data_IF_756758399808
#
_entry.id   IF_756758399808
#
_cell.length_a   1.000
_cell.length_b   1.000
_cell.length_c   1.000
_cell.angle_alpha   90.00
_cell.angle_beta   90.00
_cell.angle_gamma   90.00
#
_symmetry.space_group_name_H-M   'P 1'
#
loop_
_entity.id
_entity.type
_entity.pdbx_description
1 polymer ?
#
# COMPACT_ATOMS: atom_id res chain seq x y z
N UNK A 1 6.70 7.25 0.99
CA UNK A 1 6.57 6.57 -0.28
C UNK A 1 7.47 5.20 -0.63
N UNK A 2 6.37 3.88 -1.25
CA UNK A 2 7.57 2.30 -1.12
C UNK A 2 5.96 1.70 -2.23
N UNK A 3 7.15 1.13 -2.63
CA UNK A 3 6.57 -0.08 -3.19
C UNK A 3 6.56 -1.52 -2.63
N UNK A 4 5.74 -2.43 -2.84
CA UNK A 4 6.11 -4.06 -2.01
C UNK A 4 6.35 -3.82 -0.65
N UNK A 5 7.60 -4.31 -0.51
CA UNK A 5 8.55 -4.12 0.86
C UNK A 5 8.74 -2.88 1.53
N UNK A 6 9.30 -1.62 0.18
CA UNK A 6 9.00 -0.20 0.47
C UNK A 6 7.69 0.18 0.92
N UNK A 7 6.25 -0.49 0.28
CA UNK A 7 5.30 -0.55 0.68
C UNK A 7 4.71 -0.67 2.25
N UNK A 8 4.83 -1.95 2.48
CA UNK A 8 5.23 -2.61 4.15
C UNK A 8 5.81 -0.93 5.07
N UNK A 9 7.08 -0.96 4.63
CA UNK A 9 7.98 -0.06 5.24
C UNK A 9 7.35 1.79 5.65
N UNK A 10 6.72 1.63 4.03
CA UNK A 10 5.46 3.21 4.12
C UNK A 10 4.48 2.98 5.67
N UNK A 11 4.14 2.02 5.36
CA UNK A 11 3.20 1.51 6.63
C UNK A 11 3.24 1.84 8.10
N UNK A 12 4.80 0.70 8.05
CA UNK A 12 5.39 0.81 9.39
C UNK A 12 5.67 2.40 9.33
N UNK A 13 6.23 2.96 8.95
CA UNK A 13 6.69 4.04 9.27
C UNK A 13 5.21 5.08 9.90
N UNK A 14 4.60 5.26 9.04
CA UNK A 14 3.42 5.94 9.36
C UNK A 14 2.64 5.44 10.65
N UNK A 15 2.90 4.77 11.22
CA UNK A 15 2.36 4.55 12.77
C UNK A 15 1.94 2.67 12.39
N UNK A 16 1.44 2.11 11.73
CA UNK A 16 0.69 0.89 11.67
C UNK A 16 1.56 0.03 12.94
N UNK A 17 0.77 -0.18 13.42
CA UNK A 17 0.93 -0.94 14.93
C UNK A 17 1.22 -2.66 14.56
N UNK A 18 2.34 -3.38 15.01
CA UNK A 18 2.41 -4.49 14.62
C UNK A 18 1.64 -5.94 15.56
N UNK A 19 1.04 -6.44 14.87
CA UNK A 19 0.08 -7.81 15.74
C UNK A 19 1.39 -8.70 16.48
N UNK A 20 1.81 -8.20 17.35
CA UNK A 20 2.87 -9.10 17.81
C UNK A 20 2.23 -9.94 18.49
N UNK A 21 1.46 -10.32 19.16
CA UNK A 21 0.57 -10.90 20.49
C UNK A 21 0.05 -11.93 19.15
N UNK A 22 -0.48 -12.11 17.94
CA UNK A 22 -1.39 -12.92 17.29
C UNK A 22 0.18 -13.61 16.49
N UNK A 23 0.93 -12.82 16.19
CA UNK A 23 2.45 -13.87 15.72
C UNK A 23 3.16 -15.07 16.77
N UNK A 24 2.64 -14.24 18.70
CA UNK A 24 3.06 -14.82 19.34
C UNK A 24 2.47 -16.43 19.23
N UNK A 25 1.57 -16.03 19.28
CA UNK A 25 0.03 -17.28 19.41
C UNK A 25 0.14 -18.36 17.93
N UNK A 26 0.51 -17.60 17.16
CA UNK A 26 0.00 -18.46 15.64
C UNK A 26 1.61 -18.64 15.05
N UNK A 27 3.13 -18.71 15.97
CA UNK A 27 4.36 -19.07 15.67
C UNK A 27 4.37 -20.82 14.79
N UNK A 28 3.37 -21.51 15.46
CA UNK A 28 3.77 -22.86 14.72
C UNK A 28 3.12 -23.12 13.47
N UNK A 29 1.93 -22.29 13.15
CA UNK A 29 1.18 -22.28 11.73
C UNK A 29 1.88 -20.95 10.80
N UNK A 30 2.34 -19.91 11.37
CA UNK A 30 2.77 -19.15 10.29
C UNK A 30 3.71 -19.18 9.05
N UNK A 31 3.82 -19.11 8.12
CA UNK A 31 4.73 -19.31 7.06
C UNK A 31 5.87 -18.84 6.70
N UNK A 32 6.52 -17.55 7.83
CA UNK A 32 7.53 -17.54 7.76
C UNK A 32 8.43 -17.54 9.31
N UNK A 33 8.86 -18.79 9.28
CA UNK A 33 9.80 -19.73 10.51
C UNK A 33 10.47 -18.69 11.41
N UNK A 34 11.44 -17.89 10.25
CA UNK A 34 12.28 -16.83 10.50
C UNK A 34 12.00 -15.71 11.40
N UNK A 35 10.76 -15.04 11.16
CA UNK A 35 9.94 -14.71 12.27
C UNK A 35 10.23 -15.03 13.47
N UNK A 36 9.06 -15.99 13.80
CA UNK A 36 9.54 -17.12 14.90
C UNK A 36 10.53 -17.24 15.45
N UNK A 37 11.69 -17.34 15.24
CA UNK A 37 12.94 -17.61 16.05
C UNK A 37 13.23 -16.34 16.09
N UNK A 38 13.26 -15.12 15.41
CA UNK A 38 13.39 -13.80 15.99
C UNK A 38 12.63 -13.09 16.79
N UNK A 39 11.77 -13.27 17.05
CA UNK A 39 10.31 -12.90 17.90
C UNK A 39 10.45 -12.67 19.07
N UNK A 40 11.13 -13.31 19.41
CA UNK A 40 11.37 -13.32 21.46
C UNK A 40 12.69 -11.99 21.21
N UNK A 41 13.47 -12.03 20.70
CA UNK A 41 14.18 -11.09 20.91
C UNK A 41 13.50 -9.31 19.82
N UNK A 42 13.23 -9.72 19.25
CA UNK A 42 12.56 -8.56 18.61
C UNK A 42 11.11 -7.91 18.67
N UNK A 43 10.71 -8.37 19.67
CA UNK A 43 8.95 -7.93 19.85
C UNK A 43 8.82 -6.66 20.85
N UNK A 44 9.64 -6.45 21.70
CA UNK A 44 9.81 -5.53 21.96
C UNK A 44 10.07 -4.41 21.52
N UNK A 45 10.98 -4.29 20.16
CA UNK A 45 11.02 -3.38 19.08
C UNK A 45 9.61 -3.53 18.42
N UNK A 46 9.02 -4.51 17.90
CA UNK A 46 7.94 -4.52 17.09
C UNK A 46 6.76 -3.43 17.11
N UNK A 47 6.94 -4.25 19.11
CA UNK A 47 5.22 -3.03 19.56
C UNK A 47 6.09 -1.91 20.40
N UNK A 48 6.84 -1.74 20.24
CA UNK A 48 7.51 0.20 20.28
C UNK A 48 6.95 0.50 18.77
N UNK A 49 6.86 0.12 17.78
CA UNK A 49 6.73 0.49 16.13
C UNK A 49 7.55 1.46 15.84
N UNK A 50 7.01 2.02 14.31
CA UNK A 50 8.54 2.52 14.30
C UNK A 50 8.20 4.39 13.71
N UNK A 51 7.00 4.73 13.91
CA UNK A 51 6.42 5.57 13.93
C UNK A 51 7.44 6.89 14.09
N UNK A 52 7.26 8.05 12.80
CA UNK A 52 8.42 9.00 12.78
C UNK A 52 7.11 10.04 12.74
N UNK A 53 6.69 11.09 13.42
CA UNK A 53 6.03 11.76 13.73
C UNK A 53 6.37 13.33 12.48
N UNK A 54 7.29 13.36 11.63
CA UNK A 54 7.56 14.07 11.07
C UNK A 54 7.29 13.39 9.59
N UNK A 55 6.49 12.52 9.43
CA UNK A 55 6.00 11.85 8.51
C UNK A 55 4.66 12.55 8.30
N UNK A 56 4.39 13.08 6.96
CA UNK A 56 2.93 13.86 6.76
C UNK A 56 2.25 13.12 5.70
N UNK A 57 2.30 12.05 5.27
CA UNK A 57 1.99 11.59 4.15
C UNK A 57 2.19 10.63 3.58
N UNK A 58 1.83 9.93 3.31
CA UNK A 58 2.12 8.31 3.17
C UNK A 58 1.68 7.66 1.37
N UNK A 59 2.29 7.12 0.58
CA UNK A 59 2.20 6.43 -0.46
C UNK A 59 2.60 5.11 -0.70
N UNK A 60 1.70 4.15 0.16
CA UNK A 60 2.02 2.93 -0.10
C UNK A 60 1.28 1.76 -1.40
N UNK A 61 2.33 1.38 -2.42
CA UNK A 61 2.49 0.94 -3.45
C UNK A 61 2.28 -0.69 -4.01
N UNK A 62 1.51 -1.35 -4.00
CA UNK A 62 1.50 -2.95 -3.76
C UNK A 62 2.00 -3.48 -2.48
N UNK A 63 1.86 -2.83 -1.48
CA UNK A 63 1.99 -3.74 -0.50
C UNK A 63 2.32 -4.64 0.23
N UNK A 64 3.47 -4.90 0.99
CA UNK A 64 3.80 -6.37 1.50
C UNK A 64 3.21 -6.83 2.61
N UNK A 65 3.38 -7.83 3.24
CA UNK A 65 3.51 -8.22 4.45
C UNK A 65 2.14 -7.64 5.15
N UNK A 66 0.94 -7.58 5.08
CA UNK A 66 -0.28 -7.62 5.16
C UNK A 66 -0.28 -8.14 6.77
N UNK A 67 -0.36 -9.25 6.91
CA UNK A 67 -0.03 -9.96 7.84
C UNK A 67 0.81 -9.99 9.35
N UNK A 68 1.59 -8.72 8.64
CA UNK A 68 2.95 -8.09 10.09
C UNK A 68 1.73 -7.18 10.92
N UNK A 69 0.73 -6.60 10.12
CA UNK A 69 -0.33 -5.40 10.85
C UNK A 69 -1.66 -5.68 11.54
N UNK A 70 -2.05 -6.54 10.61
CA UNK A 70 -3.48 -7.17 10.59
C UNK A 70 -4.17 -5.84 10.66
N UNK A 71 -5.04 -5.63 11.67
CA UNK A 71 -6.07 -4.46 12.24
C UNK A 71 -5.54 -3.71 13.13
N UNK A 72 -4.10 -3.70 13.40
CA UNK A 72 -3.15 -2.66 13.71
C UNK A 72 -2.70 -1.86 12.66
N UNK A 73 -3.14 -1.65 11.94
CA UNK A 73 -3.31 -0.38 10.60
C UNK A 73 -4.19 0.26 10.66
N UNK A 74 -5.31 0.00 11.66
CA UNK A 74 -6.26 1.28 11.97
C UNK A 74 -5.79 2.58 12.79
N UNK A 75 -4.40 1.97 13.62
CA UNK A 75 -3.33 2.98 14.39
C UNK A 75 -2.92 4.15 13.45
N UNK A 76 -3.09 3.63 12.20
CA UNK A 76 -2.21 4.85 10.93
C UNK A 76 -3.35 6.14 11.39
N UNK A 77 -2.98 7.49 11.71
CA UNK A 77 -3.16 8.93 11.51
C UNK A 77 -2.77 9.32 10.29
N UNK A 78 -1.83 9.03 9.81
CA UNK A 78 -0.96 9.46 8.60
C UNK A 78 -1.66 9.77 7.78
N UNK A 79 -2.57 10.01 6.57
CA UNK A 79 -3.12 10.26 5.50
C UNK A 79 -2.59 8.76 4.64
N UNK A 80 -2.85 7.89 3.75
CA UNK A 80 -2.36 6.99 2.97
C UNK A 80 -3.18 7.11 1.91
N UNK A 81 -2.15 7.16 0.91
CA UNK A 81 -2.81 7.08 -0.62
C UNK A 81 -2.23 5.26 -0.86
N UNK A 82 -2.98 4.75 -1.41
CA UNK A 82 -3.21 3.07 -1.20
C UNK A 82 -2.97 2.87 -2.21
N UNK A 83 -2.03 2.17 -3.73
CA UNK A 83 -1.86 2.30 -4.38
C UNK A 83 -2.06 0.68 -5.13
N UNK A 84 -2.66 -0.04 -5.90
CA UNK A 84 -2.95 -1.56 -5.93
C UNK A 84 -3.53 -2.02 -7.10
N UNK A 85 -3.02 -2.89 -7.74
CA UNK A 85 -3.65 -3.55 -8.94
C UNK A 85 -4.48 -4.61 -8.87
N UNK A 86 -5.68 -5.19 -9.26
CA UNK A 86 -6.33 -6.06 -9.48
C UNK A 86 -5.83 -7.84 -10.12
N UNK A 87 -4.91 -7.37 -10.26
CA UNK A 87 -4.49 -8.49 -11.13
C UNK A 87 -2.65 -8.70 -10.57
N UNK A 88 -2.38 -8.21 -9.30
CA UNK A 88 -1.03 -8.77 -8.46
C UNK A 88 -1.34 -10.40 -8.30
N UNK A 89 0.13 -10.40 -8.07
CA UNK A 89 0.19 -12.00 -7.76
C UNK A 89 0.71 -12.70 -6.85
N UNK A 90 1.51 -11.31 -6.34
CA UNK A 90 2.36 -10.97 -4.81
C UNK A 90 1.75 -10.62 -3.78
N UNK A 91 1.37 -9.58 -4.11
CA UNK A 91 0.69 -9.07 -3.04
C UNK A 91 -0.99 -8.52 -3.47
N UNK A 92 -1.81 -9.54 -3.61
CA UNK A 92 -3.02 -9.77 -4.18
C UNK A 92 -4.26 -9.11 -3.58
N UNK A 93 -4.84 -9.06 -4.04
CA UNK A 93 -6.48 -7.89 -4.16
C UNK A 93 -6.83 -8.84 -1.89
N UNK A 94 -6.63 -10.08 -2.60
CA UNK A 94 -7.44 -10.87 -1.46
C UNK A 94 -6.52 -11.09 -0.13
N UNK A 95 -5.03 -10.87 -0.56
CA UNK A 95 -4.32 -11.10 0.60
C UNK A 95 -3.52 -9.78 1.02
N UNK A 96 -3.63 -8.77 1.09
CA UNK A 96 -2.93 -7.40 0.86
C UNK A 96 -3.74 -6.30 0.54
N UNK A 97 -4.39 -6.35 -0.63
CA UNK A 97 -4.87 -5.27 -1.25
C UNK A 97 -6.15 -4.65 -0.26
N UNK A 98 -6.92 -5.45 -0.13
CA UNK A 98 -8.02 -5.14 0.58
C UNK A 98 -8.41 -5.18 1.78
N UNK A 99 -7.77 -6.30 2.72
CA UNK A 99 -7.42 -6.43 3.99
C UNK A 99 -7.07 -4.86 4.67
N UNK A 100 -5.58 -4.81 3.78
CA UNK A 100 -4.96 -3.70 4.22
C UNK A 100 -5.75 -2.18 3.63
N UNK A 101 -6.96 -1.88 3.04
CA UNK A 101 -7.82 -0.78 3.13
C UNK A 101 -8.93 -0.84 4.09
N UNK A 102 -9.33 -2.53 4.05
CA UNK A 102 -10.41 -2.43 5.38
C UNK A 102 -9.66 -2.34 6.81
N UNK A 103 -8.42 -2.31 7.24
CA UNK A 103 -8.25 -2.22 7.71
C UNK A 103 -7.46 -0.51 8.82
N UNK A 104 -7.24 -0.10 7.26
CA UNK A 104 -7.45 2.06 7.62
C UNK A 104 -8.82 2.27 7.92
N UNK A 105 -8.25 3.40 8.97
CA UNK A 105 -9.56 4.48 9.11
C UNK A 105 -9.65 5.48 9.64
N UNK A 106 -10.57 6.35 9.00
CA UNK A 106 -10.66 7.69 8.70
C UNK A 106 -10.49 8.20 7.93
N UNK A 107 -11.27 9.49 7.34
CA UNK A 107 -11.53 9.94 5.80
C UNK A 107 -10.65 10.81 5.36
N UNK A 108 -9.18 10.29 5.74
CA UNK A 108 -8.08 11.34 4.96
C UNK A 108 -7.23 9.90 3.47
N UNK A 109 -7.90 9.09 4.14
CA UNK A 109 -7.09 7.95 3.60
C UNK A 109 -7.62 7.59 1.71
N UNK A 110 -6.93 7.26 0.94
CA UNK A 110 -7.93 6.93 -0.59
C UNK A 110 -7.18 5.91 -0.61
N UNK A 111 -7.52 5.34 -1.65
CA UNK A 111 -7.18 3.96 -2.79
C UNK A 111 -7.45 3.97 -4.10
N UNK A 112 -6.62 3.95 -5.26
CA UNK A 112 -6.98 3.85 -6.17
C UNK A 112 -6.13 2.40 -6.70
N UNK A 113 -7.22 2.18 -7.25
CA UNK A 113 -7.05 0.61 -8.01
C UNK A 113 -7.01 0.18 -9.36
N UNK A 114 -5.82 -0.18 -10.10
CA UNK A 114 -5.91 -0.13 -10.99
C UNK A 114 -6.50 -1.56 -11.13
N UNK A 115 -7.51 -1.86 -12.75
CA UNK A 115 -7.86 -3.54 -13.32
C UNK A 115 -7.52 -4.22 -13.82
N UNK A 116 -6.52 -3.50 -14.71
CA UNK A 116 -5.30 -4.33 -15.03
C UNK A 116 -3.90 -4.06 -14.82
N UNK A 117 -3.68 -3.82 -12.92
CA UNK A 117 -2.70 -3.73 -12.79
C UNK A 117 -1.81 -4.68 -12.08
N UNK A 118 -0.64 -5.65 -12.21
CA UNK A 118 -0.06 -6.21 -11.27
C UNK A 118 0.76 -5.29 -10.39
N UNK A 119 2.02 -6.51 -9.76
CA UNK A 119 2.70 -5.94 -8.82
C UNK A 119 3.90 -4.55 -9.34
N UNK A 120 4.52 -5.41 -10.61
CA UNK A 120 5.07 -4.22 -10.78
C UNK A 120 4.86 -3.19 -11.89
N UNK A 121 3.04 -3.15 -12.23
CA UNK A 121 2.62 -1.76 -12.42
C UNK A 121 3.20 -0.57 -12.16
N UNK A 122 3.71 -0.39 -10.72
CA UNK A 122 4.08 0.66 -10.16
C UNK A 122 5.60 0.97 -9.85
N UNK A 123 6.70 0.45 -10.85
CA UNK A 123 8.45 0.48 -11.07
C UNK A 123 8.41 0.72 -12.40
N UNK A 124 9.55 0.47 -12.60
CA UNK A 124 10.51 1.25 -13.68
C UNK A 124 11.46 -0.04 -14.02
N UNK A 125 10.95 -1.20 -13.65
CA UNK A 125 11.14 -2.50 -13.58
C UNK A 125 11.06 -2.80 -15.19
N UNK A 126 9.76 -2.48 -15.90
CA UNK A 126 9.76 -3.48 -16.65
C UNK A 126 10.16 -3.26 -18.35
N UNK A 127 11.41 -2.25 -18.33
CA UNK A 127 12.01 -2.48 -19.56
C UNK A 127 13.73 -2.91 -19.43
N UNK A 128 13.81 -3.25 -17.72
CA UNK A 128 15.22 -3.35 -17.46
C UNK A 128 15.13 -4.68 -17.46
N UNK A 129 14.28 -5.19 -17.34
CA UNK A 129 14.42 -7.00 -16.36
C UNK A 129 14.19 -8.09 -17.11
N UNK A 130 14.45 -8.51 -18.23
CA UNK A 130 14.45 -9.66 -19.11
C UNK A 130 13.36 -10.55 -18.78
N UNK A 131 11.93 -10.63 -18.30
CA UNK A 131 10.92 -11.05 -18.35
C UNK A 131 10.30 -10.93 -16.63
N UNK A 132 11.39 -10.56 -16.34
CA UNK A 132 10.77 -10.53 -14.46
C UNK A 132 8.97 -9.45 -14.75
N UNK A 133 8.07 -10.24 -13.77
CA UNK A 133 7.18 -9.47 -13.97
C UNK A 133 5.80 -9.24 -15.28
N UNK A 134 6.50 -10.26 -15.93
CA UNK A 134 6.31 -10.22 -17.42
C UNK A 134 4.14 -10.78 -16.91
N UNK A 135 4.40 -11.87 -16.46
CA UNK A 135 3.07 -12.35 -15.96
C UNK A 135 2.41 -11.51 -14.82
N UNK A 136 3.23 -10.82 -13.70
CA UNK A 136 2.74 -9.63 -12.38
C UNK A 136 2.95 -8.01 -12.80
N UNK A 137 2.43 -7.61 -14.11
CA UNK A 137 2.41 -5.78 -14.27
C UNK A 137 3.17 -5.56 -15.49
N UNK A 138 4.18 -6.28 -16.21
CA UNK A 138 5.10 -5.32 -17.20
C UNK A 138 4.32 -6.10 -18.50
N UNK A 139 3.44 -7.29 -18.82
CA UNK A 139 3.58 -8.19 -19.68
C UNK A 139 2.20 -7.28 -20.56
N UNK A 140 1.86 -8.13 -21.79
CA UNK A 140 1.12 -7.28 -22.77
C UNK A 140 -0.89 -7.29 -21.99
N UNK A 141 -0.94 -8.16 -21.29
CA UNK A 141 -2.23 -8.01 -20.40
C UNK A 141 -2.35 -7.65 -19.18
N UNK A 142 -1.74 -6.47 -18.90
CA UNK A 142 -1.33 -5.15 -17.83
C UNK A 142 -1.62 -4.04 -18.99
N UNK A 143 -2.08 -2.69 -17.93
CA UNK A 143 -2.33 -1.72 -18.61
C UNK A 143 -0.35 -1.19 -18.52
N UNK A 144 -0.43 -1.10 -19.59
CA UNK A 144 0.94 -0.38 -19.96
C UNK A 144 1.88 0.72 -19.36
N UNK A 145 3.06 0.75 -19.17
CA UNK A 145 3.62 1.75 -18.14
C UNK A 145 3.78 3.17 -18.85
N UNK A 146 3.55 3.35 -19.92
CA UNK A 146 3.30 4.84 -20.47
C UNK A 146 1.94 5.25 -20.07
N UNK A 147 0.97 4.58 -20.06
CA UNK A 147 -0.54 4.74 -19.67
C UNK A 147 -0.49 4.95 -17.70
N UNK A 148 0.00 3.94 -17.19
CA UNK A 148 -0.21 3.41 -16.09
C UNK A 148 0.75 4.75 -15.02
N UNK A 149 1.56 4.88 -15.10
CA UNK A 149 2.36 5.95 -14.53
C UNK A 149 2.69 7.09 -14.63
N UNK A 150 1.75 7.63 -15.76
CA UNK A 150 1.74 9.20 -15.61
C UNK A 150 -0.06 9.68 -14.66
N UNK A 151 -1.14 8.09 -15.01
CA UNK A 151 -1.84 8.26 -13.71
C UNK A 151 -1.98 8.14 -12.15
N UNK A 152 -0.86 7.27 -11.88
CA UNK A 152 -0.36 6.92 -10.29
C UNK A 152 0.39 8.62 -9.91
N UNK A 153 1.17 9.28 -10.94
CA UNK A 153 2.15 10.28 -10.71
C UNK A 153 0.87 11.70 -10.37
N UNK A 154 -0.35 11.63 -11.16
CA UNK A 154 -1.32 12.55 -10.86
C UNK A 154 -2.44 12.57 -9.86
N UNK A 155 -2.36 11.00 -9.15
CA UNK A 155 -3.24 11.33 -8.41
C UNK A 155 -1.80 10.92 -7.18
N UNK A 156 -0.79 11.02 -7.32
CA UNK A 156 -0.07 10.99 -6.27
C UNK A 156 0.48 12.61 -5.78
N UNK A 157 0.58 12.97 -6.84
CA UNK A 157 0.97 14.62 -6.91
C UNK A 157 -0.73 15.26 -6.38
N UNK A 158 -2.06 15.39 -6.49
CA UNK A 158 -3.13 15.50 -6.42
C UNK A 158 -3.31 15.44 -4.89
N UNK A 159 -2.53 14.05 -4.16
CA UNK A 159 -2.74 13.25 -3.06
C UNK A 159 -1.89 14.13 -1.80
N UNK A 160 -0.64 14.22 -2.22
CA UNK A 160 0.32 15.50 -2.07
C UNK A 160 0.10 16.73 -1.37
N UNK A 161 -0.41 17.43 -2.66
CA UNK A 161 -1.26 18.65 -2.39
C UNK A 161 -2.10 18.87 -1.27
N UNK A 162 -3.05 18.20 -1.16
CA UNK A 162 -3.94 18.11 -0.56
C UNK A 162 -3.52 18.06 0.71
N UNK A 163 -2.65 16.73 1.72
CA UNK A 163 -2.09 16.76 2.65
C UNK A 163 -0.89 17.10 2.82
N UNK A 164 0.11 17.91 2.42
CA UNK A 164 0.69 18.43 2.69
C UNK A 164 0.53 20.12 3.10
N UNK A 165 0.29 20.46 2.04
CA UNK A 165 0.07 22.17 1.56
C UNK A 165 -1.86 22.47 1.53
N UNK A 166 -2.65 21.45 1.91
CA UNK A 166 -3.66 21.99 2.00
C UNK A 166 -4.18 22.80 0.45
N UNK A 167 -4.12 22.05 -0.31
CA UNK A 167 -4.60 22.79 -2.27
C UNK A 167 -5.40 21.93 -2.40
N UNK A 168 -6.21 22.32 -2.71
CA UNK A 168 -7.62 21.04 -3.14
C UNK A 168 -7.59 21.30 -4.35
N UNK A 169 -6.81 21.99 -5.48
CA UNK A 169 -7.20 22.00 -6.87
C UNK A 169 -7.06 20.44 -7.37
N UNK A 170 -6.18 19.42 -6.86
CA UNK A 170 -6.33 18.20 -7.12
C UNK A 170 -7.41 17.21 -6.71
N UNK A 171 -8.39 17.80 -5.47
CA UNK A 171 -9.04 17.17 -4.82
C UNK A 171 -10.32 15.96 -5.72
N UNK A 172 -10.57 16.97 -6.73
CA UNK A 172 -11.46 16.48 -7.88
C UNK A 172 -11.17 14.80 -8.03
N UNK A 173 -10.18 14.86 -8.59
CA UNK A 173 -9.09 12.98 -9.03
C UNK A 173 -9.49 12.40 -8.01
N UNK A 174 -9.15 12.90 -6.53
CA UNK A 174 -9.68 11.64 -4.79
C UNK A 174 -10.89 11.54 -4.65
N UNK A 175 -11.63 12.57 -5.72
CA UNK A 175 -13.36 12.44 -4.49
C UNK A 175 -14.23 12.49 -5.94
N UNK A 176 -13.76 12.42 -7.11
CA UNK A 176 -14.58 12.45 -8.16
C UNK A 176 -14.61 11.52 -9.15
N UNK A 177 -15.22 11.07 -10.35
CA UNK A 177 -15.02 10.10 -11.25
C UNK A 177 -13.50 9.71 -11.45
N UNK A 178 -13.09 8.76 -11.61
CA UNK A 178 -11.56 8.06 -11.96
C UNK A 178 -11.13 9.08 -13.04
N UNK A 179 -10.06 9.23 -13.19
CA UNK A 179 -9.26 9.79 -14.08
C UNK A 179 -8.93 9.07 -15.63
N UNK A 180 -8.94 7.62 -15.01
CA UNK A 180 -8.59 6.68 -16.41
C UNK A 180 -9.49 5.83 -16.34
N UNK A 181 -10.19 5.42 -17.15
CA UNK A 181 -11.04 3.83 -17.66
C UNK A 181 -10.86 2.92 -16.24
N UNK A 182 -8.95 2.79 -16.72
CA UNK A 182 -8.31 1.54 -16.06
C UNK A 182 -8.30 1.77 -14.17
N UNK A 183 -8.68 2.44 -13.87
CA UNK A 183 -8.84 3.02 -12.30
C UNK A 183 -10.02 3.52 -11.70
N UNK A 184 -10.20 2.70 -10.77
CA UNK A 184 -10.96 2.74 -9.71
C UNK A 184 -10.60 3.24 -8.01
N UNK A 185 -11.13 4.62 -7.93
CA UNK A 185 -10.82 5.63 -6.85
C UNK A 185 -11.79 5.20 -5.34
N UNK A 186 -11.38 4.74 -4.27
CA UNK A 186 -12.12 4.51 -3.29
C UNK A 186 -11.27 5.54 -1.97
N UNK A 187 -12.45 5.43 -1.27
CA UNK A 187 -12.88 6.40 -0.15
C UNK A 187 -13.06 6.09 1.18
N UNK A 188 -12.71 6.18 2.48
CA UNK A 188 -13.25 5.85 3.63
C UNK A 188 -14.38 7.20 4.38
N UNK A 189 -15.04 6.62 4.54
CA UNK A 189 -16.76 7.51 4.93
C UNK A 189 -16.21 8.04 5.85
N UNK A 190 -16.42 9.37 6.16
CA UNK A 190 -16.42 10.36 7.46
C UNK A 190 -17.35 9.46 8.72
N UNK A 191 -17.17 8.73 9.85
CA UNK A 191 -17.76 8.83 10.65
C UNK A 191 -18.78 9.84 11.45
#
# INVERSE_FOLDING_TARGET
AGHSFGGYTTLAVGGGAYAVDAWQADCPDYALPRICDALPEAAARYRAGFADPRVKALIAMAPGDYLLFLDGLGAIETPVLHLTGRLDRMTTEAGSGTPIWQALQGPAHRRVQFAAGGHFTFTNLCPWIGGLGRDDGCGPDFTPPAEAHPVIIEYVWAFLQWQLFGDDAGRALLDGPPLHPAVEVLRKEAE
#
